data_IF_432660068280
#
_entry.id   IF_432660068280
#
_cell.length_a   1.000
_cell.length_b   1.000
_cell.length_c   1.000
_cell.angle_alpha   90.00
_cell.angle_beta   90.00
_cell.angle_gamma   90.00
#
_symmetry.space_group_name_H-M   'P 1'
#
loop_
_entity.id
_entity.type
_entity.pdbx_description
1 polymer ?
#
# COMPACT_ATOMS: atom_id res chain seq x y z
N UNK A 1 10.55 12.57 43.23
CA UNK A 1 10.44 13.23 41.65
C UNK A 1 10.10 12.55 40.81
N UNK A 2 9.86 10.75 41.05
CA UNK A 2 9.54 9.66 39.81
C UNK A 2 8.46 9.93 38.99
N UNK A 3 7.37 10.78 39.90
CA UNK A 3 5.81 11.14 39.12
C UNK A 3 6.05 11.63 37.87
N UNK A 4 7.24 12.90 37.58
CA UNK A 4 6.76 13.75 36.26
C UNK A 4 7.46 12.46 35.38
N UNK A 5 8.18 11.36 35.34
CA UNK A 5 9.06 10.83 34.48
C UNK A 5 8.06 9.91 34.14
N UNK A 6 7.42 9.51 34.87
CA UNK A 6 6.16 8.13 34.60
C UNK A 6 5.18 8.51 33.82
N UNK A 7 4.75 10.21 34.06
CA UNK A 7 3.94 10.85 33.13
C UNK A 7 4.43 11.06 31.58
N UNK A 8 5.38 11.89 31.65
CA UNK A 8 6.31 12.17 30.28
C UNK A 8 6.47 10.57 29.69
N UNK A 9 6.83 9.30 30.11
CA UNK A 9 6.64 8.38 29.33
C UNK A 9 5.45 7.67 29.07
N UNK A 10 4.24 8.07 29.89
CA UNK A 10 3.12 7.71 29.63
C UNK A 10 2.43 8.64 28.67
N UNK A 11 2.72 9.97 28.09
CA UNK A 11 2.50 10.99 26.91
C UNK A 11 3.33 11.00 26.27
N UNK A 12 4.38 10.07 26.23
CA UNK A 12 5.48 9.66 24.64
C UNK A 12 4.11 9.00 23.77
N UNK A 13 3.40 9.75 23.24
CA UNK A 13 2.88 9.38 21.44
C UNK A 13 2.66 7.91 20.99
N UNK A 14 1.90 6.72 21.36
CA UNK A 14 1.80 5.81 20.91
C UNK A 14 1.94 5.19 19.55
N UNK A 15 3.29 5.70 18.72
CA UNK A 15 3.59 5.13 17.67
C UNK A 15 3.91 4.00 17.58
N UNK A 16 3.53 3.14 16.88
CA UNK A 16 4.34 1.57 16.86
C UNK A 16 5.59 1.57 16.54
N UNK A 17 6.36 0.90 17.07
CA UNK A 17 8.02 0.86 17.24
C UNK A 17 8.13 -0.42 15.70
N UNK A 18 8.80 -0.16 15.02
CA UNK A 18 9.34 -1.08 13.46
C UNK A 18 10.14 -2.66 14.23
N UNK A 19 10.34 -3.47 13.25
CA UNK A 19 10.72 -4.34 13.73
C UNK A 19 12.37 -4.53 14.07
N UNK A 20 13.16 -3.77 13.47
CA UNK A 20 14.35 -3.15 14.63
C UNK A 20 14.28 -1.75 14.41
N UNK A 21 14.60 -1.11 16.02
CA UNK A 21 15.06 0.54 16.23
C UNK A 21 15.22 1.29 15.21
N UNK A 22 16.50 0.82 14.70
CA UNK A 22 16.54 1.83 13.11
C UNK A 22 15.48 1.96 12.23
N UNK A 23 14.87 1.55 11.73
CA UNK A 23 13.58 1.55 10.85
C UNK A 23 12.41 2.17 12.08
N UNK A 24 12.61 2.67 12.69
CA UNK A 24 11.62 3.24 13.63
C UNK A 24 10.73 4.84 13.62
N UNK A 25 12.54 5.26 13.38
CA UNK A 25 11.92 7.08 13.21
C UNK A 25 11.39 6.74 11.49
N UNK A 26 11.83 5.88 10.11
CA UNK A 26 11.79 5.76 9.39
C UNK A 26 9.96 5.34 9.02
N UNK A 27 9.64 4.21 9.86
CA UNK A 27 8.18 4.32 9.86
C UNK A 27 7.33 5.43 10.14
N UNK A 28 7.65 5.79 11.38
CA UNK A 28 6.87 6.96 12.06
C UNK A 28 6.73 8.27 11.13
N UNK A 29 7.56 8.34 10.38
CA UNK A 29 7.73 9.43 8.85
C UNK A 29 6.56 8.84 7.64
N UNK A 30 6.64 7.74 7.12
CA UNK A 30 5.91 7.18 6.62
C UNK A 30 4.51 7.10 6.82
N UNK A 31 4.69 6.65 8.46
CA UNK A 31 3.01 6.52 8.66
C UNK A 31 2.28 7.60 9.23
N UNK A 32 3.00 8.69 9.45
CA UNK A 32 2.39 10.26 9.59
C UNK A 32 1.76 10.60 7.34
N UNK A 33 2.65 10.19 6.98
CA UNK A 33 2.37 10.55 5.85
C UNK A 33 0.77 9.90 4.78
N UNK A 34 1.34 8.70 5.46
CA UNK A 34 0.47 7.56 4.70
C UNK A 34 -1.07 7.83 4.98
N UNK A 35 -1.09 7.81 7.03
CA UNK A 35 -2.38 8.24 7.50
C UNK A 35 -3.40 9.49 6.39
N UNK A 36 -2.38 10.62 6.64
CA UNK A 36 -2.88 11.65 6.21
C UNK A 36 -3.55 11.74 4.40
N UNK A 37 -2.66 10.72 3.45
CA UNK A 37 -2.89 10.65 2.49
C UNK A 37 -4.23 9.47 2.01
N UNK A 38 -4.05 8.57 3.29
CA UNK A 38 -5.76 7.65 3.53
C UNK A 38 -6.67 8.14 3.90
N UNK A 39 -6.80 9.00 4.71
CA UNK A 39 -7.99 9.85 5.16
C UNK A 39 -8.72 10.28 4.09
N UNK A 40 -7.72 11.02 3.27
CA UNK A 40 -8.58 11.86 1.94
C UNK A 40 -8.86 10.60 0.86
N UNK A 41 -7.97 8.98 0.69
CA UNK A 41 -8.60 8.36 -0.33
C UNK A 41 -9.49 7.49 0.12
N UNK A 42 -10.18 7.64 1.39
CA UNK A 42 -11.10 6.75 2.22
C UNK A 42 -12.73 8.18 1.73
N UNK A 43 -12.43 9.09 1.49
CA UNK A 43 -13.60 10.35 1.73
C UNK A 43 -14.61 10.08 0.66
N UNK A 44 -14.30 9.51 -0.84
CA UNK A 44 -15.14 9.16 -2.17
C UNK A 44 -16.29 8.14 -1.89
N UNK A 45 -15.95 7.27 -0.66
CA UNK A 45 -16.42 5.81 -0.70
C UNK A 45 -17.27 5.75 0.44
N UNK A 46 -18.02 6.90 1.06
CA UNK A 46 -18.91 7.04 2.20
C UNK A 46 -19.66 8.31 2.14
N UNK A 47 -19.40 8.80 1.37
CA UNK A 47 -20.86 10.38 1.41
C UNK A 47 -21.76 9.78 0.05
N UNK A 48 -23.26 9.83 1.03
CA UNK A 48 -23.78 9.53 -0.48
C UNK A 48 -24.53 10.37 -1.13
N UNK A 49 -23.68 11.61 -0.74
CA UNK A 49 -23.67 12.66 -2.43
C UNK A 49 -22.98 12.46 -3.61
N UNK A 50 -22.07 11.87 -3.38
CA UNK A 50 -20.85 11.40 -4.35
C UNK A 50 -21.35 11.18 -5.49
N UNK A 51 -21.31 12.10 -6.82
CA UNK A 51 -22.21 11.39 -8.21
C UNK A 51 -21.86 10.18 -8.46
N UNK A 52 -22.13 9.40 -9.37
CA UNK A 52 -21.94 8.06 -9.94
C UNK A 52 -20.53 8.47 -10.92
N UNK A 53 -19.67 7.69 -10.69
CA UNK A 53 -18.65 8.47 -11.53
C UNK A 53 -18.95 6.38 -12.86
N UNK A 54 -18.45 7.19 -13.70
CA UNK A 54 -18.22 5.87 -14.89
C UNK A 54 -16.90 5.50 -14.91
N UNK A 55 -16.94 3.72 -15.32
CA UNK A 55 -15.41 2.98 -15.14
C UNK A 55 -14.80 3.68 -15.42
N UNK A 56 -14.46 4.63 -16.64
CA UNK A 56 -13.57 5.33 -17.13
C UNK A 56 -12.77 6.61 -16.06
N UNK A 57 -14.34 6.94 -15.41
CA UNK A 57 -13.47 8.49 -14.15
C UNK A 57 -13.44 7.98 -13.24
N UNK A 58 -13.91 6.64 -12.88
CA UNK A 58 -13.45 5.44 -11.42
C UNK A 58 -11.96 5.28 -11.78
N UNK A 59 -11.46 4.57 -12.77
CA UNK A 59 -10.00 4.85 -12.92
C UNK A 59 -9.27 5.40 -13.46
N UNK A 60 -9.41 7.05 -13.45
CA UNK A 60 -8.62 7.96 -13.91
C UNK A 60 -8.80 8.70 -12.15
N UNK A 61 -9.40 8.56 -11.56
CA UNK A 61 -9.58 8.97 -10.06
C UNK A 61 -8.80 7.93 -9.46
N UNK A 62 -8.62 6.46 -9.73
CA UNK A 62 -7.35 5.83 -8.94
C UNK A 62 -6.31 5.89 -9.37
N UNK A 63 -5.96 5.97 -10.55
CA UNK A 63 -4.71 7.08 -11.30
C UNK A 63 -4.10 8.22 -10.40
N UNK A 64 -5.20 8.93 -10.16
CA UNK A 64 -4.75 10.66 -9.97
C UNK A 64 -4.39 10.75 -8.14
N UNK A 65 -5.01 9.74 -7.15
CA UNK A 65 -4.99 8.91 -5.84
C UNK A 65 -3.65 8.40 -5.69
N UNK A 66 -3.37 7.36 -6.92
CA UNK A 66 -2.14 6.66 -6.74
C UNK A 66 -0.75 7.91 -7.04
N UNK A 67 -0.98 8.49 -8.17
CA UNK A 67 0.03 9.61 -8.62
C UNK A 67 0.36 10.43 -6.84
N UNK A 68 -1.11 11.22 -6.64
CA UNK A 68 -0.64 11.84 -5.07
C UNK A 68 0.27 11.01 -4.23
N UNK A 69 0.11 9.74 -3.94
CA UNK A 69 0.61 8.98 -2.71
C UNK A 69 2.09 8.54 -3.22
N UNK A 70 2.58 8.50 -4.43
CA UNK A 70 3.40 8.16 -5.02
C UNK A 70 4.54 9.76 -4.78
N UNK A 71 4.03 10.63 -5.50
CA UNK A 71 3.98 12.09 -5.38
C UNK A 71 5.10 12.84 -3.55
N UNK A 72 4.18 11.75 -2.57
CA UNK A 72 4.17 12.65 -1.40
C UNK A 72 5.31 11.51 -0.44
N UNK A 73 4.19 10.37 -0.59
CA UNK A 73 5.06 9.49 0.59
C UNK A 73 5.97 8.68 -0.48
N UNK A 74 6.14 8.18 -1.70
CA UNK A 74 6.78 7.25 -2.41
C UNK A 74 8.12 7.23 -1.97
N UNK A 75 8.96 8.48 -1.53
CA UNK A 75 10.68 8.13 -1.13
C UNK A 75 10.68 7.66 0.28
N UNK A 76 9.52 8.13 1.33
CA UNK A 76 9.21 7.20 3.01
C UNK A 76 8.94 6.29 2.82
N UNK A 77 8.98 5.89 1.63
CA UNK A 77 8.06 4.17 1.52
C UNK A 77 8.92 3.63 1.06
N UNK A 78 9.94 3.85 0.32
CA UNK A 78 11.12 3.00 -0.22
C UNK A 78 11.94 3.16 0.71
N UNK A 79 12.46 4.40 1.59
CA UNK A 79 13.48 4.20 2.24
C UNK A 79 13.27 3.01 4.18
N UNK A 80 12.07 3.24 4.27
CA UNK A 80 11.35 2.30 5.11
C UNK A 80 11.22 0.88 5.19
N UNK A 81 10.88 0.51 3.44
CA UNK A 81 10.48 -0.66 2.86
C UNK A 81 12.07 -1.58 3.07
N UNK A 82 13.09 -0.39 2.05
CA UNK A 82 14.21 -1.38 2.38
C UNK A 82 15.29 -1.64 3.72
N UNK A 83 14.40 -0.88 4.95
CA UNK A 83 15.18 -0.47 6.41
C UNK A 83 14.97 -1.92 6.74
N UNK A 84 13.02 -2.19 6.53
CA UNK A 84 12.45 -3.29 6.95
C UNK A 84 12.95 -4.27 6.72
N UNK A 85 12.92 -4.88 5.09
CA UNK A 85 13.81 -5.80 4.64
C UNK A 85 14.92 -6.38 4.84
N UNK A 86 15.85 -5.53 5.29
CA UNK A 86 17.30 -5.75 6.09
C UNK A 86 16.79 -6.80 7.22
N UNK A 87 16.10 -6.28 8.14
CA UNK A 87 15.86 -6.36 9.51
C UNK A 87 15.22 -7.64 9.28
N UNK A 88 13.94 -8.02 8.13
CA UNK A 88 13.33 -9.10 7.73
C UNK A 88 14.50 -10.63 7.66
N UNK A 89 15.19 -10.15 6.47
CA UNK A 89 16.77 -11.14 6.18
C UNK A 89 17.50 -11.61 7.45
N UNK A 90 17.86 -9.73 7.81
CA UNK A 90 18.59 -10.55 9.29
C UNK A 90 17.88 -10.95 10.52
N UNK A 91 16.69 -11.24 10.54
CA UNK A 91 15.90 -12.52 11.28
C UNK A 91 15.28 -13.58 11.09
N UNK A 92 16.23 -14.43 9.73
CA UNK A 92 15.75 -15.38 8.52
C UNK A 92 13.88 -15.31 8.53
N UNK A 93 13.35 -14.28 8.90
CA UNK A 93 11.84 -14.76 8.54
C UNK A 93 11.55 -14.28 7.03
N UNK A 94 12.51 -13.77 6.08
CA UNK A 94 11.92 -13.66 4.79
C UNK A 94 11.63 -15.06 4.01
N UNK A 95 11.53 -15.99 4.27
CA UNK A 95 11.13 -16.94 3.56
C UNK A 95 9.99 -17.66 4.08
N UNK A 96 9.48 -17.44 5.56
CA UNK A 96 8.36 -17.05 5.97
C UNK A 96 7.10 -16.27 5.44
N UNK A 97 7.74 -15.17 5.70
CA UNK A 97 7.26 -13.87 4.59
C UNK A 97 6.15 -14.06 3.76
N UNK A 98 7.70 -14.97 2.91
CA UNK A 98 7.30 -14.90 1.17
C UNK A 98 6.27 -15.88 0.97
N UNK A 99 6.72 -17.17 1.83
CA UNK A 99 5.40 -18.55 1.28
C UNK A 99 4.29 -17.93 2.06
N UNK A 100 3.74 -16.92 3.33
CA UNK A 100 2.49 -16.44 4.18
C UNK A 100 1.83 -15.25 2.32
N UNK A 101 2.77 -14.53 1.98
CA UNK A 101 2.22 -13.20 0.72
C UNK A 101 1.94 -14.34 -0.32
N UNK A 102 2.14 -15.01 -0.66
CA UNK A 102 1.97 -15.83 -1.92
C UNK A 102 0.54 -17.16 -1.62
N UNK A 103 0.15 -17.15 -0.56
CA UNK A 103 -1.14 -17.47 -0.27
C UNK A 103 -2.26 -16.53 -0.37
N UNK A 104 -2.65 -16.92 -1.19
CA UNK A 104 -4.44 -16.17 -0.72
C UNK A 104 -4.95 -16.51 0.26
N UNK A 105 -5.42 -15.59 1.12
CA UNK A 105 -6.15 -15.94 2.42
C UNK A 105 -7.73 -15.80 2.28
N UNK A 106 -7.96 -15.07 1.03
CA UNK A 106 -9.45 -15.20 1.21
C UNK A 106 -10.05 -16.65 -0.43
N UNK A 107 -10.64 -17.69 -0.23
CA UNK A 107 -10.97 -18.29 -0.81
C UNK A 107 -12.68 -18.17 -1.19
N UNK A 108 -12.38 -17.71 -2.48
CA UNK A 108 -14.13 -17.74 -2.68
C UNK A 108 -14.87 -18.86 -2.82
N UNK A 109 -15.88 -18.95 -2.08
CA UNK A 109 -16.84 -20.36 -2.13
C UNK A 109 -17.23 -20.12 -3.14
N UNK A 110 -16.26 -21.53 -4.10
CA UNK A 110 -17.10 -22.06 -5.37
C UNK A 110 -18.23 -22.15 -5.34
N UNK A 111 -19.65 -21.52 -5.71
CA UNK A 111 -20.18 -22.30 -6.40
C UNK A 111 -20.70 -23.55 -7.13
N UNK A 112 -20.74 -24.63 -6.49
CA UNK A 112 -20.89 -25.80 -6.97
C UNK A 112 -21.22 -25.81 -8.59
N UNK A 113 -20.25 -26.24 -9.49
CA UNK A 113 -20.69 -26.65 -10.55
C UNK A 113 -20.27 -27.69 -10.98
N UNK A 114 -20.50 -28.56 -11.46
CA UNK A 114 -20.18 -29.89 -11.47
C UNK A 114 -20.14 -29.87 -13.07
N UNK A 115 -18.83 -30.24 -13.75
CA UNK A 115 -18.26 -30.00 -14.94
C UNK A 115 -17.83 -29.21 -15.81
N UNK A 116 -16.39 -29.88 -16.14
CA UNK A 116 -16.09 -28.92 -17.52
C UNK A 116 -14.94 -27.31 -17.66
N UNK A 117 -14.19 -27.49 -17.60
CA UNK A 117 -12.96 -27.29 -18.33
C UNK A 117 -13.63 -25.58 -19.14
N UNK A 118 -13.03 -24.41 -18.90
CA UNK A 118 -12.89 -23.22 -19.35
C UNK A 118 -12.28 -22.66 -18.99
N UNK A 119 -10.71 -22.36 -19.32
CA UNK A 119 -9.87 -21.27 -19.16
C UNK A 119 -10.69 -20.04 -18.97
N UNK A 120 -10.88 -19.04 -18.09
CA UNK A 120 -10.83 -17.61 -18.08
C UNK A 120 -9.98 -17.17 -17.17
N UNK A 121 -8.79 -17.54 -17.75
CA UNK A 121 -7.81 -16.27 -17.17
C UNK A 121 -8.14 -15.29 -17.39
N UNK A 122 -9.01 -14.51 -16.53
CA UNK A 122 -8.78 -12.91 -16.87
C UNK A 122 -7.58 -12.25 -16.16
N UNK A 123 -6.53 -12.64 -17.53
CA UNK A 123 -5.16 -12.08 -17.24
C UNK A 123 -6.09 -10.64 -17.77
N UNK A 124 -5.70 -9.49 -17.18
CA UNK A 124 -5.92 -7.86 -17.66
C UNK A 124 -4.39 -8.22 -18.06
N UNK A 125 -4.38 -8.23 -19.81
CA UNK A 125 -2.93 -8.57 -19.98
C UNK A 125 -2.87 -6.61 -20.32
N UNK A 126 -2.39 -6.63 -19.35
CA UNK A 126 -1.42 -4.50 -19.95
C UNK A 126 -0.26 -5.40 -20.89
N UNK A 127 -0.87 -4.96 -21.90
CA UNK A 127 0.04 -5.34 -23.30
C UNK A 127 1.37 -4.29 -23.08
N UNK A 128 2.40 -4.09 -23.37
CA UNK A 128 3.47 -3.54 -23.76
C UNK A 128 3.51 -2.48 -24.65
N UNK A 129 2.25 -2.11 -25.09
CA UNK A 129 2.19 -1.45 -26.78
C UNK A 129 2.02 0.14 -25.85
N UNK A 130 1.60 0.61 -24.83
CA UNK A 130 1.66 2.09 -24.80
C UNK A 130 2.36 2.48 -23.80
N UNK A 131 3.74 1.37 -23.86
CA UNK A 131 5.62 2.11 -23.48
C UNK A 131 6.20 2.43 -24.90
N UNK A 132 5.53 3.05 -25.76
CA UNK A 132 6.62 3.80 -26.82
C UNK A 132 5.75 5.18 -27.20
N UNK A 133 6.21 6.38 -26.57
CA UNK A 133 6.09 6.93 -26.79
C UNK A 133 7.18 7.89 -26.26
N UNK A 134 8.31 7.87 -26.90
CA UNK A 134 9.67 8.86 -26.20
C UNK A 134 9.77 9.41 -28.27
N UNK A 135 9.99 10.86 -28.11
CA UNK A 135 10.37 11.80 -28.99
C UNK A 135 9.57 12.26 -29.74
N UNK A 136 10.04 13.46 -29.61
CA UNK A 136 9.16 14.76 -30.18
C UNK A 136 9.88 15.89 -29.72
N UNK A 137 10.78 16.39 -29.79
CA UNK A 137 11.06 18.04 -29.69
C UNK A 137 10.75 18.22 -31.45
N UNK A 138 10.12 19.86 -31.29
CA UNK A 138 10.37 20.63 -32.35
C UNK A 138 9.17 21.36 -32.84
N UNK A 139 9.11 22.62 -32.61
CA UNK A 139 8.28 23.27 -33.16
C UNK A 139 8.47 24.79 -32.49
#
# INVERSE_FOLDING_TARGET
MLNIYFLTLLLSTVMASSLSAECTPLKQAYDTCFNSWFQRYLTPSTSPRTPVLTSEEKLAQNRAKAADYEARCGSLWQEYQACVQRAVEGNGLAELLRESRDEPPLTYPSGSSNGSSSSQASTISLTDSDYSGRGGVSG
#
